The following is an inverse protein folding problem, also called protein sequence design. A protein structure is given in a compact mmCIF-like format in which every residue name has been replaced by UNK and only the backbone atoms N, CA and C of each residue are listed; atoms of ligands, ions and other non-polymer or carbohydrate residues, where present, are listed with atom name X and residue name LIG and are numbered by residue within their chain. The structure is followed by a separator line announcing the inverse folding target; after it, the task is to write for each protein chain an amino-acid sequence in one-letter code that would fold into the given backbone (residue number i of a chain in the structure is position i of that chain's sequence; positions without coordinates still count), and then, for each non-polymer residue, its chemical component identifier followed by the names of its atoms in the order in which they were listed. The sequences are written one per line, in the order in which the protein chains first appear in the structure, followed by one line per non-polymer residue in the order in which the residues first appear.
data_IF_230074056378
#
_entry.id   IF_230074056378
#
_cell.length_a   1.000
_cell.length_b   1.000
_cell.length_c   1.000
_cell.angle_alpha   90.00
_cell.angle_beta   90.00
_cell.angle_gamma   90.00
#
_symmetry.space_group_name_H-M   'P 1'
#
loop_
_entity.id
_entity.type
_entity.pdbx_description
1 polymer ?
#
# COMPACT_ATOMS: atom_id res chain seq x y z
N UNK A 1 74.71 -47.12 29.35
CA UNK A 1 73.88 -47.30 30.36
C UNK A 1 73.00 -46.19 30.00
N UNK A 2 71.83 -46.97 29.34
CA UNK A 2 69.95 -47.32 29.42
C UNK A 2 69.53 -46.82 29.76
N UNK A 3 68.64 -46.29 29.71
CA UNK A 3 66.85 -45.96 29.70
C UNK A 3 66.20 -45.33 30.56
N UNK A 4 65.34 -44.43 30.47
CA UNK A 4 64.41 -44.82 30.04
C UNK A 4 63.36 -43.68 29.40
N UNK A 5 62.49 -43.72 28.28
CA UNK A 5 61.55 -42.52 28.10
C UNK A 5 60.51 -42.09 29.35
N UNK A 6 59.72 -41.13 29.44
CA UNK A 6 58.18 -41.37 28.90
C UNK A 6 57.61 -39.96 28.89
N UNK A 7 56.72 -39.60 27.63
CA UNK A 7 55.98 -38.84 26.90
C UNK A 7 54.92 -38.68 27.94
N UNK A 8 54.16 -37.38 28.30
CA UNK A 8 52.59 -36.95 27.73
C UNK A 8 52.22 -35.77 27.25
N UNK A 9 52.19 -35.31 26.30
CA UNK A 9 51.66 -34.16 25.52
C UNK A 9 50.28 -33.62 26.70
N UNK A 10 49.86 -32.26 27.23
CA UNK A 10 48.93 -31.68 27.28
C UNK A 10 48.43 -30.51 26.84
N UNK A 11 48.07 -30.04 25.01
CA UNK A 11 47.79 -29.14 24.82
C UNK A 11 46.49 -28.58 25.23
N UNK A 12 46.87 -27.21 25.89
CA UNK A 12 46.17 -26.46 26.53
C UNK A 12 46.03 -24.84 26.08
N UNK A 13 45.86 -24.73 24.56
CA UNK A 13 45.25 -23.52 24.03
C UNK A 13 43.83 -22.23 24.88
N UNK A 14 44.05 -21.76 25.20
CA UNK A 14 43.18 -20.65 25.71
C UNK A 14 43.40 -19.29 25.21
N UNK A 15 42.70 -19.55 23.97
CA UNK A 15 42.27 -17.78 23.31
C UNK A 15 40.97 -17.51 23.71
N UNK A 16 41.12 -16.63 25.05
CA UNK A 16 39.61 -15.70 24.33
C UNK A 16 39.41 -14.57 23.95
N UNK A 17 38.72 -15.09 23.18
CA UNK A 17 38.47 -14.09 22.07
C UNK A 17 36.99 -13.85 22.33
N UNK A 18 36.77 -12.02 22.25
CA UNK A 18 35.51 -11.39 21.98
C UNK A 18 34.12 -12.20 22.25
N UNK A 19 33.81 -10.86 22.63
CA UNK A 19 32.19 -11.06 23.54
C UNK A 19 31.76 -9.49 23.85
N UNK A 20 31.65 -8.79 23.51
CA UNK A 20 30.71 -7.65 23.80
C UNK A 20 29.87 -7.89 23.12
N UNK A 21 29.05 -8.40 24.20
CA UNK A 21 27.29 -8.65 23.50
C UNK A 21 26.65 -7.80 23.77
N UNK A 22 27.06 -6.46 22.78
CA UNK A 22 25.87 -5.15 22.53
C UNK A 22 24.83 -5.61 22.27
N UNK A 23 24.07 -6.06 23.08
CA UNK A 23 22.61 -5.99 22.52
C UNK A 23 22.08 -4.88 21.97
N UNK A 24 21.95 -4.50 20.63
CA UNK A 24 21.36 -3.78 20.18
C UNK A 24 19.85 -4.28 20.81
N UNK A 25 19.17 -3.59 21.86
CA UNK A 25 17.87 -3.52 22.23
C UNK A 25 17.27 -2.96 21.04
N UNK A 26 16.18 -3.58 20.22
CA UNK A 26 15.40 -3.45 19.13
C UNK A 26 15.10 -2.00 19.55
N UNK A 27 15.16 -0.81 19.37
CA UNK A 27 14.38 0.41 19.77
C UNK A 27 12.65 0.03 19.50
N UNK A 28 12.27 -0.50 20.87
CA UNK A 28 11.11 -0.81 20.39
C UNK A 28 10.18 0.73 20.15
N UNK A 29 9.85 1.08 18.76
CA UNK A 29 9.13 2.04 18.21
C UNK A 29 7.62 2.10 18.95
N UNK A 30 7.49 2.89 19.98
CA UNK A 30 5.89 3.20 19.71
C UNK A 30 5.65 3.68 18.84
N UNK A 31 4.70 2.75 17.74
CA UNK A 31 3.96 3.33 16.46
C UNK A 31 2.92 3.50 16.96
N UNK A 32 3.09 4.69 17.92
CA UNK A 32 2.08 5.90 18.62
C UNK A 32 0.73 5.64 16.87
N UNK A 33 -0.11 4.94 16.24
CA UNK A 33 -1.81 4.79 16.55
C UNK A 33 -2.17 5.74 15.97
N UNK A 34 -1.75 6.63 14.69
CA UNK A 34 -2.15 7.58 13.56
C UNK A 34 -2.03 6.56 12.73
N UNK A 35 -3.05 6.66 11.98
CA UNK A 35 -3.00 6.83 10.31
C UNK A 35 -2.85 5.59 9.88
N UNK A 36 -2.54 4.24 10.94
CA UNK A 36 -1.78 3.00 10.33
C UNK A 36 -3.30 2.19 10.15
N UNK A 37 -3.36 1.60 9.14
CA UNK A 37 -4.66 0.56 9.21
C UNK A 37 -3.54 -0.70 8.60
N UNK A 38 -3.35 -1.62 9.46
CA UNK A 38 -2.66 -3.32 8.40
C UNK A 38 -4.20 -3.91 7.89
N UNK A 39 -4.04 -3.97 6.45
CA UNK A 39 -4.94 -5.05 5.62
C UNK A 39 -4.71 -6.01 5.90
N UNK A 40 -5.32 -6.75 6.49
CA UNK A 40 -5.37 -8.07 6.24
C UNK A 40 -6.72 -8.40 5.72
N UNK A 41 -6.89 -9.35 4.73
CA UNK A 41 -8.12 -9.72 4.39
C UNK A 41 -9.58 -9.74 4.20
N UNK A 42 -10.47 -8.52 4.71
CA UNK A 42 -11.61 -8.60 5.06
C UNK A 42 -12.44 -10.00 4.30
N UNK A 43 -13.00 -10.78 5.21
CA UNK A 43 -13.57 -12.19 4.90
C UNK A 43 -15.40 -11.62 4.93
N UNK A 44 -15.34 -11.23 3.23
CA UNK A 44 -16.31 -10.69 2.76
C UNK A 44 -17.35 -11.81 2.17
N UNK A 45 -17.80 -13.02 3.06
CA UNK A 45 -18.48 -14.08 3.28
C UNK A 45 -18.31 -14.62 2.47
N UNK A 46 -17.68 -15.06 2.23
CA UNK A 46 -17.18 -16.36 0.49
C UNK A 46 -16.16 -15.61 -0.81
N UNK A 47 -15.96 -14.35 -0.60
CA UNK A 47 -14.64 -14.30 -1.29
C UNK A 47 -13.78 -15.16 -0.62
N UNK A 48 -12.93 -16.35 -1.28
CA UNK A 48 -11.73 -16.69 -0.89
C UNK A 48 -10.73 -15.68 -0.65
N UNK A 49 -9.80 -15.97 0.58
CA UNK A 49 -8.67 -15.25 0.70
C UNK A 49 -8.16 -14.42 0.72
N UNK A 50 -8.42 -12.90 1.14
CA UNK A 50 -6.58 -12.00 0.80
C UNK A 50 -7.00 -10.40 0.11
N UNK A 51 -8.03 -10.04 0.44
CA UNK A 51 -8.35 -8.48 -0.26
C UNK A 51 -7.13 -7.06 -0.44
N UNK A 52 -6.11 -7.49 -0.21
CA UNK A 52 -5.07 -6.54 -0.66
C UNK A 52 -4.33 -6.26 -2.33
N UNK A 53 -4.43 -6.85 -2.99
CA UNK A 53 -4.09 -6.79 -4.32
C UNK A 53 -4.93 -6.88 -5.48
N UNK A 54 -5.15 -5.34 -5.26
CA UNK A 54 -6.35 -5.29 -6.54
C UNK A 54 -5.34 -5.46 -7.52
N UNK A 55 -5.74 -6.12 -9.05
CA UNK A 55 -5.03 -6.31 -9.97
C UNK A 55 -5.09 -5.06 -10.85
N UNK A 56 -3.60 -4.74 -11.15
CA UNK A 56 -2.92 -3.60 -11.74
C UNK A 56 -4.28 -3.46 -13.36
N UNK A 57 -3.89 -5.25 -13.68
CA UNK A 57 -4.62 -4.88 -15.42
C UNK A 57 -6.43 -4.63 -15.15
N UNK A 58 -7.03 -4.70 -14.04
CA UNK A 58 -8.44 -4.76 -13.82
C UNK A 58 -8.14 -3.06 -13.56
N UNK A 59 -7.90 -2.46 -12.64
CA UNK A 59 -7.71 -1.38 -12.69
C UNK A 59 -7.45 -0.39 -13.65
N UNK A 60 -7.00 -0.56 -14.27
CA UNK A 60 -6.49 0.24 -15.84
C UNK A 60 -7.29 0.57 -17.05
N UNK A 61 -8.03 -0.77 -16.79
CA UNK A 61 -8.86 -1.21 -18.05
C UNK A 61 -10.00 -0.83 -17.45
N UNK A 62 -10.59 -0.38 -15.96
CA UNK A 62 -11.25 0.56 -15.83
C UNK A 62 -11.47 1.71 -14.57
N UNK A 63 -10.46 2.52 -15.08
CA UNK A 63 -9.87 3.60 -14.23
C UNK A 63 -10.78 4.63 -14.86
N UNK A 64 -11.12 4.55 -16.49
CA UNK A 64 -11.88 5.78 -17.07
C UNK A 64 -13.28 5.52 -16.47
N UNK A 65 -13.97 4.50 -16.09
CA UNK A 65 -15.09 4.65 -15.63
C UNK A 65 -15.29 4.29 -14.17
N UNK A 66 -14.11 4.34 -13.57
CA UNK A 66 -13.61 4.82 -12.28
C UNK A 66 -14.26 6.41 -12.03
N UNK A 67 -13.48 7.12 -13.03
CA UNK A 67 -13.05 8.54 -12.67
C UNK A 67 -14.47 8.94 -12.99
N UNK A 68 -15.22 8.60 -13.95
CA UNK A 68 -16.37 8.84 -14.07
C UNK A 68 -17.22 8.93 -13.02
N UNK A 69 -17.48 7.83 -12.14
CA UNK A 69 -18.31 7.36 -10.91
C UNK A 69 -17.91 8.24 -9.79
N UNK A 70 -16.36 8.44 -9.59
CA UNK A 70 -15.81 9.04 -8.66
C UNK A 70 -16.18 10.74 -8.64
N UNK A 71 -16.71 11.15 -9.57
CA UNK A 71 -17.10 12.66 -9.98
C UNK A 71 -19.17 12.97 -9.56
N UNK A 72 -19.60 11.56 -9.64
CA UNK A 72 -20.34 11.35 -9.09
C UNK A 72 -21.33 10.72 -7.72
N UNK A 73 -22.54 11.01 -7.37
CA UNK A 73 -22.91 10.73 -6.47
C UNK A 73 -22.87 9.14 -6.32
N UNK A 74 -22.31 8.08 -5.33
CA UNK A 74 -22.42 6.87 -5.52
C UNK A 74 -23.72 6.48 -5.48
N UNK A 75 -25.19 6.83 -5.11
CA UNK A 75 -26.13 6.19 -5.00
C UNK A 75 -26.90 7.31 -5.67
N UNK A 76 -28.24 6.78 -5.81
CA UNK A 76 -29.47 7.68 -6.99
C UNK A 76 -30.73 6.73 -6.81
N UNK A 77 -31.58 7.60 -6.63
CA UNK A 77 -32.76 7.67 -6.20
C UNK A 77 -33.45 7.40 -7.55
N UNK A 78 -34.41 6.29 -7.56
CA UNK A 78 -35.07 6.41 -9.08
C UNK A 78 -36.96 7.03 -9.09
N UNK A 79 -37.63 7.29 -9.50
CA UNK A 79 -39.02 7.76 -9.31
C UNK A 79 -39.98 6.98 -8.70
N UNK A 80 -39.43 6.06 -8.11
CA UNK A 80 -39.81 5.10 -7.02
C UNK A 80 -39.43 5.01 -5.61
N UNK A 81 -38.39 5.49 -5.59
CA UNK A 81 -37.68 5.59 -4.57
C UNK A 81 -36.61 4.42 -3.90
N UNK A 82 -36.40 4.02 -4.92
CA UNK A 82 -35.42 2.94 -4.97
C UNK A 82 -33.73 3.24 -4.97
N UNK A 83 -33.16 3.04 -3.94
CA UNK A 83 -31.99 3.52 -4.28
C UNK A 83 -31.13 2.25 -4.41
N UNK A 84 -29.93 2.85 -6.28
CA UNK A 84 -29.45 2.13 -7.06
C UNK A 84 -27.98 3.00 -7.16
N UNK A 85 -26.57 2.22 -7.28
CA UNK A 85 -25.25 2.73 -7.49
C UNK A 85 -25.38 3.11 -8.88
N UNK A 86 -24.62 4.34 -8.50
CA UNK A 86 -24.13 5.12 -10.29
C UNK A 86 -22.66 4.58 -10.77
N UNK A 87 -22.90 3.60 -11.38
CA UNK A 87 -21.85 2.90 -11.87
C UNK A 87 -21.39 3.20 -13.27
N UNK A 88 -21.93 3.86 -13.80
CA UNK A 88 -21.36 4.33 -14.80
C UNK A 88 -20.79 2.55 -16.26
N UNK A 89 -21.55 1.77 -15.63
CA UNK A 89 -21.49 0.28 -16.65
C UNK A 89 -19.78 -0.31 -16.08
N UNK A 90 -19.49 0.03 -14.81
CA UNK A 90 -18.42 -0.02 -14.02
C UNK A 90 -18.62 -1.79 -13.32
N UNK A 91 -20.07 -1.61 -13.26
CA UNK A 91 -20.47 -3.07 -12.27
C UNK A 91 -20.77 -4.13 -13.52
N UNK A 92 -20.63 -3.54 -14.62
CA UNK A 92 -20.90 -4.32 -16.12
C UNK A 92 -19.87 -5.88 -15.87
N UNK A 93 -18.60 -5.87 -15.53
CA UNK A 93 -17.70 -7.01 -15.50
C UNK A 93 -16.87 -7.00 -13.91
N UNK A 94 -16.85 -8.62 -13.77
CA UNK A 94 -16.19 -8.86 -12.33
C UNK A 94 -14.98 -7.62 -11.86
N UNK A 95 -13.94 -7.84 -12.88
CA UNK A 95 -13.05 -6.57 -12.87
C UNK A 95 -13.78 -5.04 -12.52
N UNK A 96 -14.45 -4.68 -13.45
CA UNK A 96 -15.24 -3.52 -12.83
C UNK A 96 -15.54 -3.30 -11.49
N UNK A 97 -16.19 -4.04 -10.60
CA UNK A 97 -16.94 -4.45 -9.65
C UNK A 97 -16.01 -5.13 -8.76
N UNK A 98 -14.86 -5.71 -9.15
CA UNK A 98 -13.70 -5.37 -8.14
C UNK A 98 -13.21 -4.12 -7.52
N UNK A 99 -12.68 -3.61 -8.85
CA UNK A 99 -11.91 -2.30 -8.55
C UNK A 99 -13.13 -1.14 -7.78
N UNK A 100 -14.62 -1.34 -8.13
CA UNK A 100 -15.57 -0.63 -7.43
C UNK A 100 -15.67 -0.90 -5.82
N UNK A 101 -15.68 -2.12 -5.59
CA UNK A 101 -15.28 -2.64 -4.13
C UNK A 101 -14.37 -1.62 -2.93
N UNK A 102 -12.85 -1.86 -4.03
CA UNK A 102 -11.64 -1.19 -3.96
C UNK A 102 -12.13 0.46 -3.60
N UNK A 103 -12.36 0.86 -4.36
CA UNK A 103 -12.75 2.30 -4.35
C UNK A 103 -13.65 2.50 -3.66
N UNK A 104 -14.63 1.74 -3.29
CA UNK A 104 -15.77 2.06 -1.80
C UNK A 104 -14.99 1.33 -0.60
N UNK A 105 -13.91 1.07 -0.61
CA UNK A 105 -13.42 0.38 0.67
C UNK A 105 -11.96 1.62 1.08
N UNK A 106 -11.92 2.38 0.34
CA UNK A 106 -11.02 3.41 0.05
C UNK A 106 -12.16 4.93 0.63
N UNK A 107 -12.65 4.82 0.16
CA UNK A 107 -13.64 6.17 0.01
C UNK A 107 -14.89 6.11 0.60
N UNK A 108 -15.14 5.44 1.03
CA UNK A 108 -16.89 5.30 1.69
C UNK A 108 -16.62 4.98 3.27
N UNK A 109 -17.49 5.20 4.16
CA UNK A 109 -17.17 5.37 5.77
C UNK A 109 -17.46 3.65 5.96
N UNK A 110 -17.01 2.94 7.24
CA UNK A 110 -16.91 2.22 7.25
C UNK A 110 -18.12 1.28 7.80
N UNK A 111 -18.79 -0.18 7.29
CA UNK A 111 -20.06 -0.29 7.15
C UNK A 111 -20.90 0.55 6.78
N UNK A 112 -21.04 1.44 6.24
CA UNK A 112 -21.95 2.20 5.33
C UNK A 112 -22.07 1.45 3.86
N UNK A 113 -23.84 0.69 4.30
CA UNK A 113 -24.52 -0.02 2.71
C UNK A 113 -24.39 0.93 2.02
N UNK A 114 -24.09 0.84 0.45
CA UNK A 114 -24.09 1.62 -0.41
C UNK A 114 -25.43 1.09 -1.39
N UNK A 115 -25.18 0.12 -1.81
CA UNK A 115 -26.05 -0.76 -1.96
C UNK A 115 -25.80 -2.10 -1.95
N UNK A 116 -27.16 -3.35 -1.79
CA UNK A 116 -26.77 -4.31 -1.05
C UNK A 116 -25.61 -5.37 -1.60
N UNK A 117 -24.91 -6.05 -0.30
CA UNK A 117 -23.32 -6.14 -0.57
C UNK A 117 -22.35 -5.20 -0.81
N UNK A 118 -22.47 -4.21 -1.18
CA UNK A 118 -21.81 -3.42 -1.09
C UNK A 118 -21.20 -2.28 -0.39
N UNK A 119 -20.43 -2.10 0.68
CA UNK A 119 -20.36 -1.36 1.86
C UNK A 119 -18.57 -1.33 1.91
N UNK A 120 -18.79 0.30 2.38
CA UNK A 120 -17.63 1.28 2.57
C UNK A 120 -16.46 0.49 3.41
N UNK A 121 -15.22 0.48 3.32
CA UNK A 121 -14.27 0.24 4.51
C UNK A 121 -13.51 1.59 5.43
N UNK A 122 -14.21 2.59 5.13
CA UNK A 122 -13.48 3.79 6.07
C UNK A 122 -12.19 3.99 6.16
N UNK A 123 -11.23 3.88 5.06
CA UNK A 123 -9.83 3.78 5.11
C UNK A 123 -9.59 5.30 4.79
N UNK A 124 -10.35 6.13 4.35
CA UNK A 124 -10.55 7.60 4.05
C UNK A 124 -10.91 8.58 5.02
N UNK A 125 -10.14 9.58 5.80
CA UNK A 125 -11.50 10.31 6.44
C UNK A 125 -11.69 11.42 5.98
N UNK A 126 -11.17 11.76 4.48
CA UNK A 126 -11.71 12.76 3.63
C UNK A 126 -12.88 12.33 2.38
N UNK A 127 -13.49 11.73 2.60
CA UNK A 127 -14.35 11.28 1.36
C UNK A 127 -15.63 10.73 1.62
N UNK A 128 -16.16 10.82 3.30
CA UNK A 128 -17.23 10.55 3.73
C UNK A 128 -18.84 10.90 2.87
N UNK A 129 -18.43 12.45 2.19
CA UNK A 129 -19.26 13.03 1.63
C UNK A 129 -19.90 12.02 -0.03
N UNK A 130 -18.98 11.08 -0.14
CA UNK A 130 -18.84 10.34 -1.97
C UNK A 130 -20.10 10.15 -1.73
N UNK A 131 -20.87 9.08 -1.13
CA UNK A 131 -22.32 8.75 -1.07
C UNK A 131 -23.29 9.74 -1.59
N UNK A 132 -23.31 10.35 -1.17
CA UNK A 132 -24.42 11.37 -1.79
C UNK A 132 -23.79 12.74 -2.61
N UNK A 133 -23.05 12.83 -2.95
CA UNK A 133 -22.01 13.75 -3.95
C UNK A 133 -20.47 13.42 -4.16
N UNK A 134 -20.68 13.55 -5.82
CA UNK A 134 -19.48 13.22 -6.27
C UNK A 134 -18.44 13.99 -5.76
N UNK A 135 -17.04 13.30 -5.62
CA UNK A 135 -15.61 14.05 -4.72
C UNK A 135 -15.09 15.21 -5.97
N UNK A 136 -15.12 15.78 -5.43
CA UNK A 136 -13.78 16.83 -5.69
C UNK A 136 -12.27 16.36 -5.99
N UNK A 137 -11.49 16.92 -6.96
CA UNK A 137 -10.34 16.44 -7.35
C UNK A 137 -9.16 16.02 -6.09
N UNK A 138 -9.24 16.86 -4.80
CA UNK A 138 -8.38 16.50 -4.17
C UNK A 138 -8.68 15.46 -3.50
N UNK A 139 -10.15 14.86 -3.23
CA UNK A 139 -10.61 13.70 -2.36
C UNK A 139 -10.50 12.69 -3.71
N UNK A 140 -10.61 12.79 -5.30
CA UNK A 140 -10.44 11.71 -5.99
C UNK A 140 -9.09 11.25 -6.26
N UNK A 141 -8.04 12.21 -5.60
CA UNK A 141 -6.59 12.23 -5.58
C UNK A 141 -6.08 10.99 -4.31
N UNK A 142 -6.91 11.48 -2.86
CA UNK A 142 -6.81 10.46 -1.83
C UNK A 142 -7.39 9.13 -2.28
N UNK A 143 -8.83 8.88 -3.20
CA UNK A 143 -8.77 7.24 -3.59
C UNK A 143 -8.08 7.06 -4.30
N UNK A 144 -7.73 7.73 -5.65
CA UNK A 144 -6.32 7.02 -6.04
C UNK A 144 -5.52 6.92 -5.22
N UNK A 145 -4.63 7.43 -4.52
CA UNK A 145 -3.58 6.87 -4.06
C UNK A 145 -3.59 5.82 -3.15
N UNK A 146 -4.39 6.00 -2.10
CA UNK A 146 -5.41 4.66 -1.47
C UNK A 146 -5.55 3.60 -2.10
N UNK A 147 -5.77 3.42 -3.83
CA UNK A 147 -6.27 2.21 -4.57
C UNK A 147 -4.74 1.75 -4.84
N UNK A 148 -3.84 3.06 -5.08
CA UNK A 148 -2.46 2.46 -5.66
C UNK A 148 -1.74 1.84 -4.93
N UNK A 149 -1.54 2.42 -3.46
CA UNK A 149 -1.06 1.37 -2.35
C UNK A 149 -1.49 -0.43 -2.63
N UNK A 150 -2.55 -0.69 -2.94
CA UNK A 150 -3.24 -2.19 -3.29
C UNK A 150 -3.07 -2.76 -4.17
N UNK A 151 -2.70 -1.78 -5.64
CA UNK A 151 -2.07 -2.01 -6.85
C UNK A 151 -1.22 -3.29 -6.62
N UNK A 152 -1.34 -4.54 -6.66
CA UNK A 152 -0.23 -5.79 -7.10
C UNK A 152 -0.46 -6.31 -8.65
N UNK A 153 1.02 -7.54 -9.01
CA UNK A 153 0.61 -8.04 -9.79
C UNK A 153 -0.48 -9.35 -9.66
N UNK A 154 -1.22 -9.68 -10.57
CA UNK A 154 -2.26 -10.58 -10.60
C UNK A 154 -1.78 -12.38 -9.88
N UNK A 155 -2.40 -12.22 -8.76
CA UNK A 155 -2.46 -13.77 -8.10
C UNK A 155 -1.06 -12.90 -6.92
N UNK A 156 -0.55 -11.81 -6.42
CA UNK A 156 0.14 -11.41 -5.66
C UNK A 156 -0.54 -10.59 -4.98
N UNK A 157 -0.53 -11.31 -3.12
CA UNK A 157 -1.73 -10.62 -2.44
C UNK A 157 -0.46 -10.17 -0.73
N UNK A 158 -0.32 -9.43 -0.39
CA UNK A 158 0.71 -8.83 0.63
C UNK A 158 0.13 -8.46 1.36
N UNK A 159 0.33 -8.59 2.70
CA UNK A 159 -0.07 -7.35 4.24
C UNK A 159 0.21 -5.95 3.43
N UNK A 160 -0.44 -5.50 3.52
CA UNK A 160 0.22 -3.94 3.79
C UNK A 160 -0.45 -2.64 4.99
N UNK A 161 0.38 -1.86 5.45
CA UNK A 161 0.21 -0.70 6.36
C UNK A 161 0.14 0.17 5.87
N UNK A 162 -1.06 1.21 5.29
CA UNK A 162 -0.98 2.45 4.95
C UNK A 162 -1.33 3.41 6.21
N UNK A 163 -0.12 4.55 5.56
CA UNK A 163 -0.12 5.97 6.55
C UNK A 163 -0.27 7.06 6.00
N UNK A 164 -1.08 8.35 6.46
CA UNK A 164 -1.03 9.16 5.97
C UNK A 164 -2.18 10.81 6.37
N UNK A 165 -1.71 11.69 5.94
CA UNK A 165 -3.26 12.82 6.48
C UNK A 165 -4.22 12.26 6.56
N UNK A 166 -4.38 11.68 5.39
CA UNK A 166 -5.50 11.24 4.74
C UNK A 166 -6.04 9.69 5.43
N UNK A 167 -5.35 8.89 5.89
CA UNK A 167 -6.08 7.53 6.09
C UNK A 167 -6.28 7.67 7.51
N UNK A 168 -7.85 7.34 8.12
CA UNK A 168 -8.39 6.82 8.84
C UNK A 168 -7.58 6.48 9.95
N UNK A 169 -7.46 7.01 11.57
CA UNK A 169 -6.54 6.25 12.18
C UNK A 169 -7.32 4.86 12.52
N UNK A 170 -6.60 3.65 12.51
CA UNK A 170 -7.44 2.36 12.81
C UNK A 170 -7.97 2.83 14.32
N UNK A 171 -9.29 2.25 13.85
CA UNK A 171 -10.43 1.72 15.06
C UNK A 171 -10.80 0.13 15.11
N UNK A 172 -9.27 -0.42 15.03
CA UNK A 172 -9.81 -2.20 14.80
C UNK A 172 -9.93 -2.47 16.14
N UNK A 173 -11.01 -2.61 16.09
CA UNK A 173 -12.03 -3.55 17.19
C UNK A 173 -11.97 -4.65 17.69
N UNK A 174 -11.31 -5.46 16.62
CA UNK A 174 -10.81 -6.59 17.07
C UNK A 174 -8.96 -7.39 16.42
N UNK A 175 -8.61 -8.23 16.65
CA UNK A 175 -7.02 -8.50 16.95
C UNK A 175 -6.82 -8.66 14.94
N UNK A 176 -5.99 -7.66 14.81
CA UNK A 176 -5.71 -7.72 13.41
C UNK A 176 -4.44 -9.33 13.42
N UNK A 177 -5.14 -9.80 12.24
CA UNK A 177 -4.69 -11.36 11.68
C UNK A 177 -3.18 -10.92 11.52
N UNK A 178 -2.21 -9.71 10.96
CA UNK A 178 -0.85 -9.31 11.61
C UNK A 178 -0.47 -8.27 12.49
N UNK A 179 -0.02 -8.41 13.31
CA UNK A 179 0.60 -7.11 14.06
C UNK A 179 1.06 -6.11 13.35
N UNK A 180 1.08 -5.18 13.82
CA UNK A 180 1.26 -3.59 13.58
C UNK A 180 3.34 -3.92 13.06
N UNK A 181 4.06 -4.60 14.08
CA UNK A 181 5.10 -4.72 14.51
C UNK A 181 6.01 -5.38 13.58
N UNK A 182 4.80 -6.36 12.70
CA UNK A 182 5.24 -6.95 11.55
C UNK A 182 5.72 -6.44 10.12
N UNK A 183 5.15 -4.90 10.46
CA UNK A 183 5.22 -4.24 8.90
C UNK A 183 6.56 -3.52 9.38
N UNK A 184 7.56 -4.13 9.07
CA UNK A 184 9.08 -3.28 9.54
C UNK A 184 9.75 -2.86 7.91
N UNK A 185 8.96 -3.05 6.82
CA UNK A 185 9.61 -2.68 5.84
C UNK A 185 8.68 -1.43 4.90
N UNK A 186 9.51 -0.28 5.28
CA UNK A 186 9.05 0.80 4.32
C UNK A 186 9.47 0.69 2.72
N UNK A 187 8.11 0.44 2.62
CA UNK A 187 8.24 0.79 0.86
C UNK A 187 8.43 2.03 0.03
N UNK A 188 6.99 2.90 0.47
CA UNK A 188 6.85 4.17 -0.75
C UNK A 188 5.85 4.75 -0.30
N UNK A 189 6.44 6.23 -0.79
CA UNK A 189 5.22 7.25 -0.61
C UNK A 189 4.53 7.26 -1.67
N UNK A 190 3.44 7.59 -1.92
CA UNK A 190 2.55 7.36 -3.02
C UNK A 190 1.66 9.13 -3.35
N UNK A 191 1.52 9.38 -4.32
CA UNK A 191 0.61 10.84 -4.27
C UNK A 191 0.21 10.67 -5.72
N UNK A 192 -0.89 10.57 -5.75
CA UNK A 192 -1.87 10.83 -7.01
C UNK A 192 -2.08 12.11 -7.36
N UNK A 193 -1.64 13.06 -8.81
CA UNK A 193 -2.47 14.39 -8.95
C UNK A 193 -3.14 14.06 -10.46
N UNK A 194 -4.61 14.80 -10.24
CA UNK A 194 -5.45 15.01 -10.64
C UNK A 194 -5.28 16.26 -11.82
N UNK A 195 -5.26 16.20 -12.90
CA UNK A 195 -5.20 17.18 -14.14
C UNK A 195 -6.87 17.49 -14.56
N UNK A 196 -6.49 19.17 -14.36
CA UNK A 196 -7.53 19.55 -13.73
C UNK A 196 -9.12 20.37 -14.94
N UNK A 197 -7.94 19.81 -16.01
CA UNK A 197 -8.31 19.97 -17.46
C UNK A 197 -9.06 18.78 -18.14
N UNK A 198 -8.80 17.92 -17.65
CA UNK A 198 -8.72 16.57 -18.28
C UNK A 198 -9.54 14.97 -17.11
N UNK A 199 -9.22 15.98 -15.89
CA UNK A 199 -9.50 14.96 -14.46
C UNK A 199 -8.81 13.05 -14.28
N UNK A 200 -7.68 13.45 -15.46
CA UNK A 200 -6.90 11.97 -15.34
C UNK A 200 -6.30 12.16 -14.17
N UNK A 201 -6.12 10.65 -13.63
CA UNK A 201 -4.60 10.48 -12.77
C UNK A 201 -4.08 10.76 -13.42
N UNK A 202 -2.77 11.24 -12.40
CA UNK A 202 -0.81 11.39 -12.73
C UNK A 202 -0.55 10.41 -11.46
N UNK A 203 0.22 9.23 -11.38
CA UNK A 203 0.39 8.51 -10.45
C UNK A 203 2.16 8.92 -9.57
N UNK A 204 2.71 8.98 -8.51
CA UNK A 204 3.85 9.61 -8.13
C UNK A 204 4.50 8.47 -7.22
N UNK A 205 5.38 8.26 -7.19
CA UNK A 205 5.88 6.96 -6.04
C UNK A 205 7.50 7.59 -5.57
N UNK A 206 7.85 7.62 -4.67
CA UNK A 206 9.01 8.23 -3.66
C UNK A 206 9.51 6.96 -2.84
N UNK A 207 10.46 5.87 -3.65
CA UNK A 207 10.71 4.71 -3.00
C UNK A 207 11.30 5.27 -1.78
N UNK A 208 10.96 4.54 -0.08
CA UNK A 208 11.82 4.55 0.50
C UNK A 208 13.62 3.75 0.64
N UNK A 209 13.84 4.39 1.81
CA UNK A 209 14.82 4.15 2.35
C UNK A 209 15.27 2.64 2.47
N UNK A 210 14.82 1.83 2.87
CA UNK A 210 14.33 0.38 3.03
C UNK A 210 14.13 -0.42 1.53
N UNK A 211 13.16 -0.02 0.74
CA UNK A 211 12.97 -0.52 -0.99
C UNK A 211 14.30 0.27 -1.49
N UNK A 212 15.02 1.17 -1.62
CA UNK A 212 16.31 1.33 -1.96
C UNK A 212 17.21 0.65 -1.67
N UNK A 213 17.58 -0.16 -0.38
CA UNK A 213 18.45 -0.35 -0.14
C UNK A 213 18.02 -2.34 -0.40
N UNK A 214 16.80 -2.27 -0.95
CA UNK A 214 16.54 -3.92 -1.73
C UNK A 214 17.06 -3.85 -2.88
N UNK A 215 16.49 -3.05 -3.65
CA UNK A 215 16.10 -2.53 -4.66
C UNK A 215 17.84 -1.95 -5.42
N UNK A 216 19.35 -2.13 -5.20
CA UNK A 216 20.26 -1.68 -5.28
C UNK A 216 19.97 -0.98 -6.89
N UNK A 217 19.55 -1.98 -7.79
CA UNK A 217 19.56 -1.47 -8.87
C UNK A 217 18.88 -0.81 -9.53
N UNK A 218 18.91 1.00 -9.71
CA UNK A 218 18.04 1.73 -9.94
C UNK A 218 16.65 1.50 -11.39
N UNK A 219 17.24 0.66 -12.51
CA UNK A 219 16.57 0.06 -13.25
C UNK A 219 15.59 -0.72 -13.25
N UNK A 220 16.48 -1.70 -12.34
CA UNK A 220 15.19 -2.95 -11.68
C UNK A 220 14.11 -2.49 -10.42
N UNK A 221 14.46 -1.53 -9.56
CA UNK A 221 13.56 -0.74 -9.22
C UNK A 221 12.33 -0.42 -9.61
N UNK A 222 12.67 0.73 -11.19
CA UNK A 222 12.10 1.06 -11.87
C UNK A 222 10.94 -0.31 -12.63
N UNK A 223 11.85 -1.43 -13.07
CA UNK A 223 10.72 -2.19 -13.72
C UNK A 223 9.75 -2.57 -12.37
N UNK A 224 9.94 -3.19 -11.00
CA UNK A 224 9.44 -3.59 -10.26
C UNK A 224 8.19 -2.86 -9.94
N UNK A 225 8.77 -1.66 -9.75
CA UNK A 225 7.31 -0.53 -9.18
C UNK A 225 6.40 -0.43 -10.82
N UNK A 226 6.80 -0.74 -11.94
CA UNK A 226 6.08 -0.21 -12.97
C UNK A 226 5.01 -1.34 -13.02
N UNK A 227 5.97 -2.47 -13.05
CA UNK A 227 4.90 -3.95 -12.98
C UNK A 227 4.09 -4.41 -11.74
N UNK A 228 4.14 -3.66 -10.59
CA UNK A 228 3.71 -3.72 -9.50
C UNK A 228 1.83 -2.58 -9.87
N UNK A 229 2.64 -1.32 -10.44
CA UNK A 229 1.70 -0.32 -10.45
C UNK A 229 0.90 -0.42 -12.22
N UNK A 230 1.81 -0.75 -13.34
CA UNK A 230 0.65 -1.37 -14.30
C UNK A 230 0.88 -2.07 -15.56
N UNK A 231 0.60 -3.28 -14.20
CA UNK A 231 1.04 -4.55 -14.91
C UNK A 231 2.06 -4.82 -15.47
N UNK A 232 2.34 -5.88 -16.30
CA UNK A 232 3.21 -6.74 -17.47
C UNK A 232 2.92 -6.17 -18.01
N UNK A 233 4.12 -5.81 -18.55
CA UNK A 233 4.32 -5.33 -20.38
C UNK A 233 3.75 -4.03 -21.00
N UNK A 234 2.93 -3.20 -19.70
CA UNK A 234 2.47 -1.71 -19.48
C UNK A 234 3.79 -0.96 -19.69
N UNK A 235 4.38 0.04 -20.69
CA UNK A 235 5.61 0.90 -20.83
C UNK A 235 5.01 2.21 -19.74
N UNK A 236 3.59 2.43 -20.15
CA UNK A 236 3.07 3.76 -19.55
C UNK A 236 1.91 3.86 -18.85
N UNK A 237 1.56 3.81 -17.80
CA UNK A 237 0.04 3.95 -17.09
C UNK A 237 0.00 5.23 -16.29
N UNK A 238 0.79 6.26 -17.02
CA UNK A 238 0.92 7.60 -16.50
C UNK A 238 2.09 7.59 -14.73
N UNK A 239 2.77 6.77 -14.38
CA UNK A 239 3.51 6.26 -13.18
C UNK A 239 5.18 7.14 -13.29
N UNK A 240 4.89 7.96 -12.34
CA UNK A 240 6.64 8.60 -12.39
C UNK A 240 7.17 8.38 -11.06
N UNK A 241 8.35 7.42 -11.18
CA UNK A 241 8.95 7.08 -10.49
C UNK A 241 10.16 7.73 -10.19
N UNK A 242 10.37 8.71 -8.42
CA UNK A 242 11.27 9.52 -8.15
C UNK A 242 12.57 9.09 -6.99
N UNK A 243 13.15 8.05 -7.91
CA UNK A 243 13.93 7.29 -7.50
C UNK A 243 15.46 8.23 -7.23
N UNK A 244 15.51 9.56 -7.19
CA UNK A 244 16.55 9.82 -6.42
C UNK A 244 16.17 10.69 -5.09
N UNK A 245 16.63 10.28 -3.99
CA UNK A 245 16.51 10.85 -2.66
C UNK A 245 16.48 12.27 -2.33
N UNK A 246 17.20 12.98 -3.61
CA UNK A 246 16.88 14.26 -3.18
C UNK A 246 14.99 14.76 -3.94
N UNK A 247 14.87 14.05 -4.87
CA UNK A 247 13.60 14.52 -5.24
C UNK A 247 12.56 14.06 -3.82
N UNK A 248 12.51 13.21 -3.55
CA UNK A 248 11.40 13.10 -2.15
C UNK A 248 11.63 14.46 -1.18
N UNK A 249 13.07 15.14 -0.56
CA UNK A 249 13.40 16.60 0.07
C UNK A 249 12.58 17.69 -0.69
N UNK A 250 12.53 17.72 -2.26
CA UNK A 250 12.20 18.94 -2.95
C UNK A 250 10.91 18.98 -3.04
N UNK A 251 10.31 17.88 -3.30
CA UNK A 251 8.79 17.39 -3.56
C UNK A 251 7.81 17.48 -2.37
N UNK A 252 8.38 16.83 -1.22
CA UNK A 252 7.52 16.38 -0.06
C UNK A 252 8.13 17.37 1.06
N UNK A 253 7.17 17.41 1.64
CA UNK A 253 6.84 18.01 3.11
C UNK A 253 6.15 17.29 4.02
N UNK A 254 6.45 17.35 5.68
CA UNK A 254 5.53 16.47 6.37
C UNK A 254 6.70 15.77 7.10
N UNK A 255 6.16 15.09 8.09
CA UNK A 255 7.37 13.83 8.82
C UNK A 255 6.39 12.63 9.50
N UNK A 256 6.81 11.91 10.34
CA UNK A 256 6.12 10.23 10.62
C UNK A 256 5.00 9.70 9.49
N UNK A 257 5.05 9.58 8.55
CA UNK A 257 3.88 9.17 7.79
C UNK A 257 2.74 10.18 7.33
N UNK A 258 2.83 11.40 7.81
CA UNK A 258 1.75 12.20 7.22
C UNK A 258 2.68 13.51 6.38
N UNK A 259 2.39 13.09 5.10
CA UNK A 259 3.53 13.51 3.54
C UNK A 259 2.21 14.71 2.93
N UNK A 260 2.57 15.22 2.11
CA UNK A 260 2.36 16.20 1.25
C UNK A 260 3.00 16.31 -0.06
N UNK A 261 2.86 15.95 -0.89
CA UNK A 261 3.67 15.71 -1.81
C UNK A 261 3.07 16.60 -3.34
N UNK A 262 3.85 17.41 -4.00
CA UNK A 262 3.59 18.04 -4.95
C UNK A 262 1.85 18.97 -5.02
N UNK A 263 2.46 18.89 -3.48
CA UNK A 263 0.97 20.43 -3.11
C UNK A 263 -0.42 19.14 -2.84
N UNK A 264 -0.30 17.66 -3.08
CA UNK A 264 -1.28 16.75 -2.82
C UNK A 264 -0.77 15.97 -1.04
N UNK A 265 -1.70 15.17 -0.88
CA UNK A 265 -2.08 14.96 0.33
C UNK A 265 -1.17 12.83 -0.01
N UNK A 266 -0.44 12.24 0.45
CA UNK A 266 0.78 11.16 0.08
C UNK A 266 0.44 10.19 1.21
N UNK A 267 0.05 9.09 1.09
CA UNK A 267 -0.02 7.85 1.56
C UNK A 267 1.53 7.41 1.56
N UNK A 268 1.96 6.81 3.00
CA UNK A 268 3.09 5.95 2.76
C UNK A 268 2.73 4.42 2.95
N UNK A 269 3.59 3.83 2.55
CA UNK A 269 2.84 2.22 2.47
C UNK A 269 4.36 1.69 3.36
N UNK A 270 3.85 -0.11 4.36
CA UNK A 270 4.97 -0.71 4.83
C UNK A 270 4.31 -2.01 4.55
N UNK A 271 5.64 -2.74 4.02
CA UNK A 271 5.04 -4.00 4.22
C UNK A 271 5.48 -5.16 5.27
N UNK A 272 4.75 -6.32 5.19
CA UNK A 272 5.61 -7.39 5.91
C UNK A 272 6.93 -7.53 5.51
N UNK A 273 7.64 -7.85 6.01
CA UNK A 273 9.45 -7.73 6.19
C UNK A 273 9.66 -9.36 5.46
N UNK A 274 9.15 -10.11 5.93
CA UNK A 274 9.20 -11.49 4.67
C UNK A 274 8.09 -11.85 3.59
N UNK A 275 7.22 -10.51 2.87
CA UNK A 275 6.48 -10.84 1.89
C UNK A 275 7.02 -9.75 1.00
N UNK A 276 8.08 -8.81 1.60
CA UNK A 276 8.75 -7.88 0.38
C UNK A 276 8.95 -8.95 -0.55
N UNK A 277 9.47 -9.71 -0.76
CA UNK A 277 10.23 -10.47 -1.92
C UNK A 277 9.11 -10.78 -2.76
N UNK A 278 7.96 -11.17 -2.80
CA UNK A 278 6.51 -11.45 -3.64
C UNK A 278 6.88 -10.41 -4.62
N UNK A 279 7.03 -8.96 -4.26
CA UNK A 279 6.52 -7.94 -5.05
C UNK A 279 7.58 -7.53 -5.63
N UNK A 280 9.21 -7.90 -4.82
CA UNK A 280 10.27 -7.21 -5.10
C UNK A 280 11.47 -8.14 -5.42
N UNK A 281 11.06 -9.16 -5.77
CA UNK A 281 12.44 -10.12 -5.32
C UNK A 281 12.99 -10.03 -6.39
N UNK A 282 11.99 -9.87 -7.87
CA UNK A 282 12.88 -9.58 -9.40
C UNK A 282 14.15 -8.39 -9.10
N UNK A 283 14.17 -7.67 -7.92
CA UNK A 283 15.19 -6.51 -8.06
C UNK A 283 16.24 -6.74 -7.52
N UNK A 284 16.34 -7.67 -6.73
CA UNK A 284 17.52 -7.84 -6.45
C UNK A 284 18.81 -8.50 -6.90
N UNK A 285 19.03 -8.26 -8.12
CA UNK A 285 19.43 -9.17 -9.00
C UNK A 285 20.95 -8.46 -8.98
#
# INVERSE_FOLDING_TARGET
MSFSRTVVLVSGFALVASGCTGGTEAVDFDVEEIGAQPLTGDDCGGCGTGTNGLPSADFHQNEWKLRDVLGESVVETDEHGDIFAVTNGLLDTEAGVNVFKYALRCGVDEDQVVVKDLTGGGMLSTTGAWVTVGLGDPARSDVYTCMLGHLNPSGTEVPIMMKGAAITPGSHSGPLEVPLSAFGFQEAVWATVIDPLTHRPFYHVWPQAHLLSHCTNPALLAVALRSRVCGLGVQDCGLTIHSNPLDFATDCSGSDGVYTCLGYRAIETWLVTEDRDEIYGACVQ
#
